data_IF_353740181349
#
_entry.id   IF_353740181349
#
_cell.length_a   1.000
_cell.length_b   1.000
_cell.length_c   1.000
_cell.angle_alpha   90.00
_cell.angle_beta   90.00
_cell.angle_gamma   90.00
#
_symmetry.space_group_name_H-M   'P 1'
#
loop_
_entity.id
_entity.type
_entity.pdbx_description
1 polymer ?
#
# COMPACT_ATOMS: atom_id res chain seq x y z
N UNK A 1 -21.93 9.90 -0.78
CA UNK A 1 -21.24 10.28 0.36
C UNK A 1 -19.42 9.50 0.27
N UNK A 2 -18.56 9.88 0.92
CA UNK A 2 -17.16 9.31 1.79
C UNK A 2 -17.66 8.10 1.28
N UNK A 3 -16.33 6.96 0.61
CA UNK A 3 -16.28 5.78 0.92
C UNK A 3 -16.56 4.97 2.45
N UNK A 4 -16.09 5.75 3.18
CA UNK A 4 -16.37 5.71 4.87
C UNK A 4 -17.93 5.40 5.12
N UNK A 5 -18.83 7.01 5.02
CA UNK A 5 -19.85 6.74 4.89
C UNK A 5 -21.07 5.48 4.39
N UNK A 6 -20.61 5.27 3.32
CA UNK A 6 -20.86 4.48 2.51
C UNK A 6 -21.04 2.92 3.52
N UNK A 7 -20.09 2.83 3.84
CA UNK A 7 -19.70 1.69 4.37
C UNK A 7 -20.63 1.45 5.90
N UNK A 8 -20.52 2.65 6.54
CA UNK A 8 -21.05 2.89 7.82
C UNK A 8 -22.58 2.30 7.64
N UNK A 9 -22.99 2.96 6.63
CA UNK A 9 -24.36 3.51 6.40
C UNK A 9 -24.69 1.87 6.30
N UNK A 10 -24.04 1.10 5.20
CA UNK A 10 -24.16 -0.36 4.46
C UNK A 10 -24.53 -1.68 5.91
N UNK A 11 -23.25 -1.53 6.85
CA UNK A 11 -23.55 -1.82 8.17
C UNK A 11 -24.15 -2.10 9.18
N UNK A 12 -25.08 -0.46 9.41
CA UNK A 12 -26.00 0.48 10.07
C UNK A 12 -27.18 -0.94 10.41
N UNK A 13 -28.06 -1.00 10.84
CA UNK A 13 -29.40 -1.24 11.40
C UNK A 13 -30.19 -0.85 10.16
N UNK A 14 -30.58 0.28 9.40
CA UNK A 14 -31.41 0.78 8.34
C UNK A 14 -30.48 0.72 7.39
N UNK A 15 -29.47 0.02 6.87
CA UNK A 15 -29.26 -0.02 5.95
C UNK A 15 -28.58 1.02 4.85
N UNK A 16 -28.76 1.24 3.61
CA UNK A 16 -28.46 1.73 2.46
C UNK A 16 -28.67 1.63 0.87
N UNK A 17 -29.02 2.32 -0.06
CA UNK A 17 -29.17 2.09 -1.22
C UNK A 17 -28.11 2.41 -2.08
N UNK A 18 -26.88 2.69 -1.19
CA UNK A 18 -25.75 2.74 -2.07
C UNK A 18 -25.19 1.45 -1.90
N UNK A 19 -24.13 0.85 -3.05
CA UNK A 19 -23.31 -0.62 -2.91
C UNK A 19 -21.91 -0.55 -2.46
N UNK A 20 -21.51 0.17 -1.12
CA UNK A 20 -20.70 0.09 -1.18
C UNK A 20 -19.37 -1.38 -1.62
N UNK A 21 -18.16 -0.66 -2.21
CA UNK A 21 -17.61 -2.07 -2.78
C UNK A 21 -16.07 -2.45 -2.01
N UNK A 22 -15.26 -3.50 -1.63
CA UNK A 22 -14.25 -3.68 -1.45
C UNK A 22 -13.94 -4.94 -1.97
N UNK A 23 -12.64 -4.76 -2.17
CA UNK A 23 -11.92 -6.48 -2.99
C UNK A 23 -11.41 -6.60 -1.82
N UNK A 24 -11.45 -8.37 -1.76
CA UNK A 24 -11.02 -9.24 -0.94
C UNK A 24 -9.31 -9.21 -1.42
N UNK A 25 -8.60 -9.50 -0.69
CA UNK A 25 -7.02 -9.86 -0.70
C UNK A 25 -6.66 -8.76 -2.05
N UNK A 26 -6.31 -7.57 -0.96
CA UNK A 26 -6.78 -6.55 -2.00
C UNK A 26 -4.84 -5.87 -2.34
N UNK A 27 -3.71 -6.77 -1.25
CA UNK A 27 -2.69 -6.37 -1.56
C UNK A 27 -2.60 -7.98 -2.67
N UNK A 28 -3.24 -9.11 -2.80
CA UNK A 28 -2.48 -9.62 -4.42
C UNK A 28 -3.15 -8.94 -5.61
N UNK A 29 -4.23 -8.25 -5.57
CA UNK A 29 -4.38 -7.77 -7.08
C UNK A 29 -3.88 -6.51 -6.91
N UNK A 30 -3.25 -5.86 -5.71
CA UNK A 30 -2.56 -4.71 -6.05
C UNK A 30 -0.85 -4.88 -6.48
N UNK A 31 -0.16 -6.24 -6.04
CA UNK A 31 1.03 -6.73 -6.31
C UNK A 31 0.28 -6.92 -8.33
N UNK A 32 -0.64 -7.63 -8.68
CA UNK A 32 -0.64 -8.45 -10.11
C UNK A 32 -0.74 -7.46 -11.06
N UNK A 33 -1.55 -6.09 -10.77
CA UNK A 33 -1.73 -4.81 -11.15
C UNK A 33 -0.87 -3.21 -11.33
N UNK A 34 0.27 -3.82 -10.20
CA UNK A 34 0.21 -2.79 -9.76
C UNK A 34 0.98 -1.59 -11.05
N UNK A 35 1.19 -1.33 -12.06
CA UNK A 35 2.07 -0.56 -13.00
C UNK A 35 0.41 0.10 -13.71
N UNK A 36 -0.84 -1.18 -13.65
CA UNK A 36 -2.07 -0.44 -13.77
C UNK A 36 -2.70 0.54 -12.96
N UNK A 37 -2.48 0.29 -11.70
CA UNK A 37 -3.00 0.93 -10.50
C UNK A 37 -2.32 2.42 -10.32
N UNK A 38 -0.59 2.42 -10.12
CA UNK A 38 -0.49 3.39 -9.75
C UNK A 38 0.86 3.69 -10.97
N UNK A 39 1.74 5.25 -10.76
CA UNK A 39 2.69 5.91 -11.67
C UNK A 39 3.88 5.50 -10.81
N UNK A 40 3.81 5.04 -9.77
CA UNK A 40 4.71 5.19 -8.73
C UNK A 40 5.49 3.81 -8.78
N UNK A 41 6.67 3.79 -8.64
CA UNK A 41 7.56 2.46 -8.43
C UNK A 41 7.37 0.99 -7.31
N UNK A 42 7.11 -0.16 -7.87
CA UNK A 42 6.72 -0.74 -6.64
C UNK A 42 7.34 -0.86 -5.43
N UNK A 43 8.51 -0.51 -5.54
CA UNK A 43 9.11 -0.28 -4.34
C UNK A 43 8.80 0.67 -2.82
N UNK A 44 7.83 1.40 -3.47
CA UNK A 44 7.02 2.67 -2.98
C UNK A 44 6.38 2.08 -1.53
N UNK A 45 5.94 0.28 -1.97
CA UNK A 45 5.19 -0.84 -0.84
C UNK A 45 5.95 -0.49 0.39
N UNK A 46 7.63 -0.53 0.05
CA UNK A 46 8.42 -0.73 1.20
C UNK A 46 8.71 0.23 1.72
N UNK A 47 8.90 1.69 1.21
CA UNK A 47 8.74 2.60 1.75
C UNK A 47 9.10 2.83 3.54
N UNK A 48 10.11 3.62 4.12
CA UNK A 48 9.45 4.18 5.54
C UNK A 48 9.02 5.50 5.36
N UNK A 49 8.90 5.87 4.26
CA UNK A 49 7.98 7.06 3.60
C UNK A 49 6.75 7.14 3.67
N UNK A 50 6.32 8.54 4.71
CA UNK A 50 5.06 8.35 5.02
C UNK A 50 4.30 8.51 4.25
N UNK A 51 4.51 9.81 3.40
CA UNK A 51 3.95 10.28 2.08
C UNK A 51 4.29 9.63 0.61
N UNK A 52 5.37 8.38 0.68
CA UNK A 52 5.60 7.18 -0.43
C UNK A 52 4.08 6.34 -0.26
N UNK A 53 4.31 6.00 1.05
CA UNK A 53 3.02 4.87 1.24
C UNK A 53 1.51 5.49 1.52
N UNK A 54 1.33 6.50 1.54
CA UNK A 54 -0.09 7.25 1.33
C UNK A 54 -0.42 7.90 -0.01
N UNK A 55 0.97 8.05 -0.96
CA UNK A 55 0.72 8.53 -1.81
C UNK A 55 -0.14 6.98 -2.96
N UNK A 56 0.90 6.17 -3.33
CA UNK A 56 0.35 5.01 -3.83
C UNK A 56 -1.16 4.37 -3.40
N UNK A 57 -1.22 4.15 -2.51
CA UNK A 57 -2.98 4.00 -2.04
C UNK A 57 -3.57 4.68 -2.27
N UNK A 58 -3.69 6.17 -2.20
CA UNK A 58 -4.47 7.04 -2.67
C UNK A 58 -4.70 6.79 -4.04
N UNK A 59 -4.21 6.81 -5.42
CA UNK A 59 -4.20 6.32 -6.42
C UNK A 59 -4.76 5.41 -6.73
N UNK A 60 -4.42 4.27 -6.04
CA UNK A 60 -4.69 2.67 -5.98
C UNK A 60 -7.00 2.80 -5.61
N UNK A 61 -6.95 3.29 -4.49
CA UNK A 61 -7.96 3.36 -4.10
C UNK A 61 -9.03 4.51 -5.05
N UNK A 62 -8.66 5.59 -5.89
CA UNK A 62 -9.19 6.31 -6.67
C UNK A 62 -9.53 5.21 -7.89
N UNK A 63 -8.21 4.23 -8.56
CA UNK A 63 -8.38 3.70 -9.74
C UNK A 63 -9.39 2.75 -9.37
N UNK A 64 -9.42 2.00 -8.51
CA UNK A 64 -10.48 0.62 -8.19
C UNK A 64 -11.64 1.18 -7.79
N UNK A 65 -11.97 2.63 -7.31
CA UNK A 65 -12.99 2.73 -7.24
C UNK A 65 -13.56 2.34 -5.45
N UNK A 66 -13.08 1.44 -4.78
CA UNK A 66 -13.26 1.13 -3.55
C UNK A 66 -13.30 2.02 -1.84
N UNK A 67 -15.03 1.44 -1.39
CA UNK A 67 -14.92 2.57 -0.22
C UNK A 67 -13.65 2.40 0.87
N UNK A 68 -13.34 1.09 0.90
CA UNK A 68 -12.37 0.39 1.81
C UNK A 68 -11.21 0.65 1.28
N UNK A 69 -9.61 1.14 2.10
CA UNK A 69 -8.70 0.37 2.31
C UNK A 69 -7.85 -0.64 3.10
N UNK A 70 -7.07 -1.41 2.94
CA UNK A 70 -6.61 -2.05 4.18
C UNK A 70 -5.30 -1.15 4.49
N UNK A 71 -5.18 -0.77 6.05
CA UNK A 71 -3.71 0.02 6.34
C UNK A 71 -2.98 -0.91 6.47
N UNK A 72 -1.48 -1.03 6.04
CA UNK A 72 -0.39 -1.94 6.08
C UNK A 72 0.02 -1.70 7.68
N UNK A 73 0.77 -2.87 7.75
CA UNK A 73 1.36 -2.64 9.02
C UNK A 73 2.80 -1.73 8.49
N UNK A 74 3.02 -0.55 9.08
CA UNK A 74 3.73 0.27 8.67
C UNK A 74 5.12 -0.35 9.72
N UNK A 75 6.25 0.49 9.63
CA UNK A 75 7.35 0.60 10.40
C UNK A 75 6.75 1.76 11.75
N UNK A 76 7.24 1.33 12.70
CA UNK A 76 7.18 2.43 13.99
C UNK A 76 8.20 4.12 13.52
N UNK A 77 7.49 4.66 14.43
CA UNK A 77 8.66 6.03 14.36
C UNK A 77 9.58 6.15 14.41
N UNK A 78 10.53 5.30 15.16
CA UNK A 78 11.82 4.67 15.42
C UNK A 78 12.78 3.85 14.49
N UNK A 79 11.69 3.51 13.87
CA UNK A 79 12.33 2.28 12.83
C UNK A 79 12.27 3.45 10.99
N UNK A 80 11.44 4.40 11.04
CA UNK A 80 10.77 5.29 10.14
C UNK A 80 12.33 5.78 10.06
N UNK A 81 13.23 6.09 11.23
CA UNK A 81 14.12 7.08 11.39
C UNK A 81 15.22 6.47 10.81
N UNK A 82 15.35 4.99 11.17
CA UNK A 82 16.77 4.41 11.42
C UNK A 82 16.96 3.52 9.87
N UNK A 83 15.26 3.50 9.06
CA UNK A 83 15.46 2.68 7.85
C UNK A 83 15.63 3.79 6.54
N UNK A 84 16.42 3.48 5.59
CA UNK A 84 16.38 4.64 4.61
C UNK A 84 16.30 2.66 3.03
N UNK A 85 16.01 3.85 2.25
CA UNK A 85 15.97 2.98 0.84
C UNK A 85 17.20 4.13 0.15
N UNK A 86 17.81 2.88 -0.43
CA UNK A 86 18.96 3.50 -1.15
C UNK A 86 18.90 2.02 -2.39
N UNK A 87 19.73 2.97 -3.63
CA UNK A 87 19.69 2.56 -4.68
C UNK A 87 20.97 2.24 -5.05
N UNK A 88 21.83 1.38 -5.15
CA UNK A 88 22.91 0.67 -5.85
C UNK A 88 23.00 -0.10 -7.27
N UNK A 89 23.41 0.06 -8.15
CA UNK A 89 23.73 -0.42 -9.69
C UNK A 89 22.19 -0.44 -9.87
N UNK A 90 21.02 0.35 -9.77
CA UNK A 90 19.37 0.26 -10.32
C UNK A 90 18.86 -0.20 -9.14
N UNK A 91 19.79 -1.72 -8.58
CA UNK A 91 19.25 -1.80 -7.53
C UNK A 91 18.45 -1.55 -6.23
N UNK A 92 17.26 -2.08 -5.32
CA UNK A 92 16.62 -1.14 -4.38
C UNK A 92 17.27 -2.16 -2.90
N UNK A 93 17.29 -1.38 -2.18
CA UNK A 93 17.73 -1.75 -0.72
C UNK A 93 17.16 -1.03 0.27
N UNK A 94 16.62 -1.61 1.15
CA UNK A 94 16.24 -1.40 2.98
C UNK A 94 17.18 -1.33 3.71
N UNK A 95 17.76 -0.19 4.00
CA UNK A 95 18.97 -0.40 4.92
C UNK A 95 18.97 0.26 6.55
N UNK A 96 19.18 -0.23 7.38
CA UNK A 96 19.22 -0.06 8.62
C UNK A 96 20.41 0.38 9.11
N UNK A 97 20.48 1.74 9.16
CA UNK A 97 21.74 2.69 9.62
C UNK A 97 22.15 2.41 11.18
N UNK A 98 20.77 2.10 12.16
CA UNK A 98 21.51 1.54 13.32
C UNK A 98 22.36 0.34 13.33
N UNK A 99 21.86 -0.52 12.84
CA UNK A 99 22.42 -2.43 12.89
C UNK A 99 23.32 -2.54 11.58
N UNK A 100 23.43 -1.72 10.86
CA UNK A 100 24.10 -2.09 9.26
C UNK A 100 23.65 -3.11 8.43
N UNK A 101 22.78 -3.73 8.92
CA UNK A 101 21.38 -4.53 8.27
C UNK A 101 20.36 -3.65 6.98
N UNK A 102 20.90 -5.09 5.74
CA UNK A 102 20.42 -4.36 4.49
C UNK A 102 19.90 -5.39 4.02
N UNK A 103 18.50 -4.98 3.21
CA UNK A 103 17.61 -6.13 2.57
C UNK A 103 17.84 -5.69 1.39
N UNK A 104 18.06 -6.21 0.23
CA UNK A 104 17.71 -6.06 -0.90
C UNK A 104 15.82 -6.31 -1.12
N UNK A 105 15.29 -5.36 -2.01
CA UNK A 105 13.84 -5.68 -2.31
C UNK A 105 14.10 -6.24 -3.52
N UNK A 106 13.35 -7.08 -4.38
CA UNK A 106 12.57 -8.22 -5.20
C UNK A 106 11.05 -7.54 -5.72
N UNK A 107 11.46 -7.55 -6.62
CA UNK A 107 9.56 -6.91 -7.49
C UNK A 107 8.94 -8.08 -7.32
N UNK A 108 7.79 -7.90 -6.55
CA UNK A 108 6.90 -8.73 -6.46
C UNK A 108 6.70 -9.41 -7.49
N UNK A 109 6.62 -11.07 -7.51
CA UNK A 109 6.24 -11.91 -8.57
C UNK A 109 4.78 -11.77 -8.87
N UNK A 110 4.31 -11.84 -10.03
CA UNK A 110 3.17 -11.68 -10.37
C UNK A 110 2.39 -12.94 -10.81
N UNK A 111 1.38 -13.26 -9.61
CA UNK A 111 1.22 -14.34 -9.50
C UNK A 111 1.39 -15.62 -8.59
N UNK A 112 0.96 -16.48 -8.17
CA UNK A 112 1.55 -17.50 -7.12
C UNK A 112 1.19 -17.25 -5.51
N UNK A 113 1.41 -18.09 -4.78
CA UNK A 113 1.78 -18.07 -3.53
C UNK A 113 3.46 -17.86 -2.57
#
# INVERSE_FOLDING_TARGET
MTGRAKIEAALSPEGTAEIPAVLCYEGIYIRDHWAQLTTVPWWHQESPDLEQQLGWRREVIQRTGQDWMVLPSTYTRQERRELSLETRDGERYLVNRQTAQERRLQEPQIGGW
#
